data_IF_602554291145
#
_entry.id   IF_602554291145
#
_cell.length_a   1.000
_cell.length_b   1.000
_cell.length_c   1.000
_cell.angle_alpha   90.00
_cell.angle_beta   90.00
_cell.angle_gamma   90.00
#
_symmetry.space_group_name_H-M   'P 1'
#
loop_
_entity.id
_entity.type
_entity.pdbx_description
1 polymer ?
#
# COMPACT_ATOMS: atom_id res chain seq x y z
N UNK A 1 -10.50 -1.42 -2.90
CA UNK A 1 -9.39 -1.99 -2.43
C UNK A 1 -8.75 -2.11 -1.13
N UNK A 2 -8.64 -1.12 -0.26
CA UNK A 2 -8.20 -0.46 0.97
C UNK A 2 -9.00 -1.37 2.27
N UNK A 3 -10.06 -0.96 2.18
CA UNK A 3 -11.25 -1.52 2.72
C UNK A 3 -11.62 -2.77 2.50
N UNK A 4 -11.20 -3.50 1.32
CA UNK A 4 -11.43 -4.92 1.33
C UNK A 4 -10.45 -5.89 1.53
N UNK A 5 -9.30 -5.18 2.00
CA UNK A 5 -7.75 -5.85 2.41
C UNK A 5 -8.14 -5.56 4.08
N UNK A 6 -8.50 -4.47 4.45
CA UNK A 6 -8.06 -3.96 5.70
C UNK A 6 -8.08 -5.29 7.59
N UNK A 7 -9.31 -5.92 6.85
CA UNK A 7 -9.52 -7.35 7.48
C UNK A 7 -8.34 -8.42 7.67
N UNK A 8 -7.60 -8.20 7.32
CA UNK A 8 -6.43 -9.50 6.96
C UNK A 8 -5.19 -9.05 6.98
N UNK A 9 -5.09 -7.86 7.33
CA UNK A 9 -3.16 -7.25 7.14
C UNK A 9 -3.12 -6.41 8.97
N UNK A 10 -2.74 -6.53 9.61
CA UNK A 10 -2.35 -6.09 10.87
C UNK A 10 -1.71 -4.27 10.82
N UNK A 11 -0.96 -4.31 9.42
CA UNK A 11 -0.71 -3.18 8.93
C UNK A 11 -0.71 -2.93 6.96
N UNK A 12 -1.10 -1.98 6.71
CA UNK A 12 -1.31 -1.20 5.27
C UNK A 12 -0.68 -0.39 4.84
N UNK A 13 0.83 -0.66 4.03
CA UNK A 13 1.33 0.28 3.40
C UNK A 13 1.17 0.74 1.83
N UNK A 14 0.51 2.09 2.50
CA UNK A 14 0.36 2.49 0.82
C UNK A 14 1.37 3.17 0.04
N UNK A 15 1.77 3.09 -1.11
CA UNK A 15 2.83 3.75 -1.71
C UNK A 15 2.08 4.80 -2.95
N UNK A 16 2.14 5.84 -3.19
CA UNK A 16 1.62 6.92 -3.72
C UNK A 16 2.81 7.06 -4.67
N UNK A 17 2.74 6.79 -5.93
CA UNK A 17 3.77 7.01 -6.38
C UNK A 17 3.43 8.51 -7.60
N UNK A 18 3.48 9.65 -7.20
CA UNK A 18 3.30 10.93 -7.96
C UNK A 18 2.26 10.79 -8.67
N UNK A 19 0.71 10.43 -7.91
CA UNK A 19 -0.24 10.86 -8.59
C UNK A 19 -0.67 12.16 -8.93
N UNK A 20 -1.32 12.21 -9.76
CA UNK A 20 -1.83 13.70 -9.99
C UNK A 20 -3.24 14.36 -9.41
N UNK A 21 -3.56 13.43 -9.24
CA UNK A 21 -4.96 13.27 -8.75
C UNK A 21 -5.47 13.34 -7.09
N UNK A 22 -6.83 12.87 -6.98
CA UNK A 22 -6.80 12.80 -5.44
C UNK A 22 -6.34 11.39 -4.51
N UNK A 23 -5.39 10.45 -5.15
CA UNK A 23 -5.25 9.47 -4.67
C UNK A 23 -4.34 9.43 -3.03
N UNK A 24 -4.40 10.36 -2.92
CA UNK A 24 -3.14 11.01 -1.60
C UNK A 24 -4.53 11.34 -0.51
N UNK A 25 -5.23 12.20 -0.71
CA UNK A 25 -6.86 12.06 -0.31
C UNK A 25 -7.16 11.27 0.23
N UNK A 26 -7.66 10.16 -0.84
CA UNK A 26 -8.41 9.75 -0.48
C UNK A 26 -7.22 8.31 0.51
N UNK A 27 -6.38 8.42 0.56
CA UNK A 27 -5.67 6.92 1.39
C UNK A 27 -6.03 8.09 2.96
N UNK A 28 -5.42 9.53 2.91
CA UNK A 28 -5.89 10.44 4.26
C UNK A 28 -7.02 9.97 4.93
N UNK A 29 -8.06 10.07 4.25
CA UNK A 29 -9.33 10.11 4.58
C UNK A 29 -9.73 8.78 4.76
N UNK A 30 -9.42 7.87 4.45
CA UNK A 30 -9.30 6.44 4.57
C UNK A 30 -8.57 6.13 5.76
N UNK A 31 -7.59 6.78 6.82
CA UNK A 31 -6.95 6.42 7.83
C UNK A 31 -7.14 5.96 9.11
N UNK A 32 -7.56 4.89 8.71
CA UNK A 32 -7.75 3.90 9.75
C UNK A 32 -6.14 3.67 10.38
N UNK A 33 -6.17 3.08 11.97
CA UNK A 33 -4.72 3.04 12.59
C UNK A 33 -3.83 2.64 12.04
N UNK A 34 -3.91 2.31 11.19
CA UNK A 34 -3.47 0.47 10.52
C UNK A 34 -2.77 1.17 8.93
N UNK A 35 -2.87 2.17 8.33
CA UNK A 35 -2.07 2.64 7.61
C UNK A 35 -1.36 3.31 7.67
N UNK A 36 -0.03 2.99 6.41
CA UNK A 36 1.12 3.66 6.19
C UNK A 36 1.52 4.31 5.06
N UNK A 37 1.04 6.17 4.60
CA UNK A 37 1.17 6.36 3.48
C UNK A 37 2.68 6.57 3.02
N UNK A 38 2.99 6.45 1.91
CA UNK A 38 4.27 7.03 0.99
C UNK A 38 4.01 7.33 0.07
N UNK A 39 4.44 9.11 -0.36
CA UNK A 39 4.27 9.89 -0.81
C UNK A 39 5.23 9.94 -1.56
N UNK A 40 5.05 10.26 -2.86
CA UNK A 40 6.45 10.06 -4.07
C UNK A 40 6.33 11.25 -4.60
N UNK A 41 6.92 12.75 -5.07
CA UNK A 41 6.34 13.96 -5.82
C UNK A 41 6.66 13.82 -7.48
N UNK A 42 7.21 12.20 -7.83
CA UNK A 42 7.47 12.26 -9.06
C UNK A 42 7.23 10.34 -9.00
N UNK A 43 6.93 9.98 -10.57
CA UNK A 43 6.79 8.82 -10.53
C UNK A 43 7.72 8.18 -10.83
N UNK A 44 8.79 6.98 -9.90
CA UNK A 44 9.54 6.33 -9.82
C UNK A 44 9.53 4.99 -10.19
N UNK A 45 8.37 4.72 -10.79
CA UNK A 45 7.91 3.03 -11.62
C UNK A 45 8.07 2.58 -10.19
N UNK A 46 7.58 1.14 -10.90
CA UNK A 46 6.84 0.04 -10.12
C UNK A 46 8.32 -0.54 -8.86
N UNK A 47 9.94 -0.63 -9.76
CA UNK A 47 10.53 -1.24 -8.76
C UNK A 47 11.13 0.19 -7.57
N UNK A 48 10.86 1.45 -8.05
CA UNK A 48 10.82 2.58 -6.58
C UNK A 48 9.19 2.77 -5.69
N UNK A 49 8.67 2.14 -6.47
CA UNK A 49 7.34 1.95 -5.02
C UNK A 49 7.76 0.84 -4.72
N UNK A 50 8.28 -0.33 -4.64
CA UNK A 50 8.06 -1.43 -4.21
C UNK A 50 9.47 -1.47 -3.29
N UNK A 51 10.31 -0.75 -3.58
CA UNK A 51 11.68 -0.02 -3.05
C UNK A 51 11.81 0.27 -1.65
N UNK A 52 10.38 1.64 -1.99
CA UNK A 52 10.07 2.48 -0.51
C UNK A 52 9.60 1.62 0.07
N UNK A 53 8.63 0.95 -0.24
CA UNK A 53 7.23 -0.16 0.80
C UNK A 53 8.24 -1.08 0.99
N UNK A 54 9.38 -1.10 1.06
CA UNK A 54 10.19 -2.88 1.54
C UNK A 54 11.01 -1.69 2.55
N UNK A 55 11.37 -0.38 2.56
CA UNK A 55 12.01 0.04 3.27
C UNK A 55 11.23 0.80 4.37
N UNK A 56 9.59 0.74 4.36
CA UNK A 56 9.26 1.24 5.60
C UNK A 56 8.86 -0.72 6.10
N UNK A 57 8.77 -1.75 5.33
CA UNK A 57 8.20 -2.91 5.87
C UNK A 57 9.84 -3.17 7.27
N UNK A 58 10.91 -2.81 6.56
CA UNK A 58 11.88 -2.92 7.14
C UNK A 58 11.43 -2.24 8.91
N UNK A 59 11.54 -0.73 8.57
CA UNK A 59 11.54 0.08 9.95
C UNK A 59 10.36 -0.24 10.85
N UNK A 60 9.26 -0.73 10.50
CA UNK A 60 8.20 -1.05 11.20
C UNK A 60 8.39 -2.78 11.60
N UNK A 61 9.34 -3.12 11.41
CA UNK A 61 9.69 -4.43 12.14
C UNK A 61 8.83 -5.40 11.49
N UNK A 62 8.08 -5.22 10.24
CA UNK A 62 7.39 -6.06 9.75
C UNK A 62 7.72 -7.79 9.59
N UNK A 63 7.08 -8.75 9.89
CA UNK A 63 7.50 -10.35 9.56
C UNK A 63 7.30 -10.63 8.22
N UNK A 64 6.32 -10.31 7.40
CA UNK A 64 5.44 -10.83 5.81
C UNK A 64 5.12 -9.74 5.37
N UNK A 65 5.73 -9.52 4.10
CA UNK A 65 4.67 -8.29 3.16
C UNK A 65 4.71 -9.10 1.82
N UNK A 66 3.05 -8.43 1.57
CA UNK A 66 2.39 -9.46 0.58
C UNK A 66 2.37 -7.76 -0.25
N UNK A 67 2.80 -8.02 -1.76
CA UNK A 67 2.54 -6.70 -2.67
C UNK A 67 1.21 -6.87 -3.44
N UNK A 68 0.66 -6.05 -3.27
CA UNK A 68 -0.84 -6.03 -4.39
C UNK A 68 -0.47 -4.85 -5.24
N UNK A 69 -0.85 -5.48 -6.16
CA UNK A 69 -1.17 -4.19 -7.35
C UNK A 69 -2.25 -3.26 -7.41
N UNK A 70 -2.46 -2.37 -7.62
CA UNK A 70 -3.56 -1.81 -7.78
C UNK A 70 -4.52 -1.78 -9.17
N UNK A 71 -4.60 -2.50 -9.97
CA UNK A 71 -5.16 -2.72 -11.12
C UNK A 71 -7.14 -3.33 -10.47
N UNK A 72 -6.86 -3.73 -9.15
CA UNK A 72 -8.13 -4.33 -8.85
C UNK A 72 -8.03 -5.65 -9.20
N UNK A 73 -6.86 -6.47 -9.50
CA UNK A 73 -6.46 -7.51 -9.99
C UNK A 73 -6.38 -8.63 -8.49
N UNK A 74 -6.97 -8.17 -7.68
CA UNK A 74 -6.89 -9.17 -6.39
C UNK A 74 -8.69 -10.20 -6.80
N UNK A 75 -8.09 -11.34 -7.43
CA UNK A 75 -8.90 -12.06 -7.39
C UNK A 75 -10.11 -12.39 -5.96
N UNK A 76 -11.03 -12.95 -6.13
CA UNK A 76 -11.84 -12.54 -4.83
C UNK A 76 -11.70 -13.78 -4.30
N UNK A 77 -11.45 -13.52 -2.72
CA UNK A 77 -10.84 -14.87 -2.09
C UNK A 77 -9.00 -15.07 -1.73
N UNK A 78 -8.20 -14.24 -1.19
CA UNK A 78 -7.02 -14.58 -0.67
C UNK A 78 -7.21 -15.01 0.75
N UNK A 79 -7.25 -16.32 0.95
CA UNK A 79 -5.56 -16.52 1.01
C UNK A 79 -5.52 -17.23 -0.54
N UNK A 80 -4.30 -17.61 -0.55
CA UNK A 80 -3.07 -19.12 -1.31
C UNK A 80 -1.47 -18.18 -1.31
N UNK A 81 -1.06 -18.26 0.33
CA UNK A 81 -0.09 -18.33 0.72
C UNK A 81 -0.19 -19.39 1.98
#
# INVERSE_FOLDING_TARGET
MISSVSDYFDSIIVVNDGSSDKTEEIVIINNGSRIVLVSHSSNLGVGGTIASGNQIFIKEELDIVVILASDNQIQKGIPSI
#
